data_IF_192187061502
#
_entry.id   IF_192187061502
#
_cell.length_a   1.000
_cell.length_b   1.000
_cell.length_c   1.000
_cell.angle_alpha   90.00
_cell.angle_beta   90.00
_cell.angle_gamma   90.00
#
_symmetry.space_group_name_H-M   'P 1'
#
loop_
_entity.id
_entity.type
_entity.pdbx_description
1 polymer ?
2 non-polymer ?
3 non-polymer ?
4 non-polymer ?
5 water ?
#
# COMPACT_ATOMS: atom_id res chain seq x y z
N UNK A 3 -0.22 17.79 -15.56
CA UNK A 3 0.57 18.68 -14.72
C UNK A 3 1.05 18.00 -13.41
N UNK A 4 0.15 17.28 -12.68
CA UNK A 4 0.62 16.59 -11.47
C UNK A 4 1.60 15.46 -11.79
N UNK A 5 1.22 14.58 -12.71
CA UNK A 5 2.10 13.47 -13.08
C UNK A 5 3.40 13.98 -13.71
N UNK A 6 3.31 15.03 -14.53
CA UNK A 6 4.50 15.58 -15.17
C UNK A 6 5.43 16.21 -14.16
N UNK A 7 4.89 16.80 -13.08
CA UNK A 7 5.73 17.33 -12.01
C UNK A 7 6.30 16.21 -11.15
N UNK A 8 5.50 15.17 -10.89
CA UNK A 8 5.95 14.07 -10.05
C UNK A 8 7.16 13.38 -10.67
N UNK A 9 7.08 13.05 -11.97
CA UNK A 9 8.21 12.43 -12.64
C UNK A 9 9.39 13.36 -12.80
N UNK A 10 9.17 14.68 -12.76
CA UNK A 10 10.27 15.63 -12.83
C UNK A 10 11.03 15.69 -11.51
N UNK A 11 10.31 15.61 -10.39
CA UNK A 11 10.97 15.60 -9.09
C UNK A 11 11.71 14.29 -8.87
N UNK A 12 11.26 13.22 -9.53
CA UNK A 12 11.98 11.95 -9.46
C UNK A 12 13.40 12.09 -10.00
N UNK A 13 13.53 12.73 -11.17
CA UNK A 13 14.86 12.98 -11.72
C UNK A 13 15.69 13.83 -10.77
N UNK A 14 15.05 14.82 -10.13
CA UNK A 14 15.76 15.65 -9.17
C UNK A 14 16.20 14.84 -7.96
N UNK A 15 15.34 13.94 -7.47
CA UNK A 15 15.70 13.12 -6.32
C UNK A 15 16.76 12.10 -6.71
N UNK A 16 16.62 11.47 -7.87
CA UNK A 16 17.59 10.47 -8.30
C UNK A 16 18.97 11.08 -8.46
N UNK A 17 19.03 12.33 -8.96
CA UNK A 17 20.31 12.97 -9.19
C UNK A 17 21.04 13.24 -7.88
N UNK A 18 20.31 13.68 -6.84
CA UNK A 18 20.95 13.91 -5.55
C UNK A 18 21.45 12.61 -4.94
N UNK A 19 20.63 11.56 -4.96
CA UNK A 19 21.03 10.30 -4.35
C UNK A 19 22.27 9.73 -5.01
N UNK A 20 22.34 9.77 -6.34
CA UNK A 20 23.49 9.20 -7.03
C UNK A 20 24.73 10.09 -6.90
N UNK A 21 24.54 11.42 -6.95
CA UNK A 21 25.68 12.31 -6.75
C UNK A 21 26.20 12.25 -5.33
N UNK A 22 25.30 12.08 -4.35
CA UNK A 22 25.73 11.91 -2.96
C UNK A 22 26.60 10.67 -2.81
N UNK A 23 26.20 9.56 -3.44
CA UNK A 23 27.03 8.36 -3.43
C UNK A 23 28.36 8.60 -4.12
N UNK A 24 28.36 9.39 -5.20
CA UNK A 24 29.59 9.63 -5.94
C UNK A 24 30.53 10.57 -5.18
N UNK A 25 29.98 11.58 -4.53
CA UNK A 25 30.79 12.61 -3.88
C UNK A 25 31.09 12.31 -2.41
N UNK A 26 30.13 11.74 -1.67
CA UNK A 26 30.30 11.51 -0.25
C UNK A 26 30.51 10.05 0.13
N UNK A 27 30.23 9.11 -0.77
CA UNK A 27 30.40 7.70 -0.48
C UNK A 27 31.45 7.02 -1.35
N UNK A 28 32.16 7.80 -2.17
CA UNK A 28 33.31 7.31 -2.92
C UNK A 28 32.93 6.17 -3.87
N UNK A 29 31.77 6.28 -4.50
CA UNK A 29 31.27 5.22 -5.38
C UNK A 29 31.79 5.44 -6.81
N UNK A 30 32.24 4.35 -7.42
CA UNK A 30 32.72 4.39 -8.79
C UNK A 30 31.56 4.57 -9.76
N UNK A 31 31.83 5.08 -10.97
CA UNK A 31 30.73 5.27 -11.93
C UNK A 31 30.00 3.99 -12.31
N UNK A 32 30.72 2.86 -12.37
CA UNK A 32 30.09 1.61 -12.78
C UNK A 32 28.96 1.23 -11.83
N UNK A 33 29.14 1.46 -10.53
CA UNK A 33 28.09 1.15 -9.57
C UNK A 33 27.03 2.25 -9.51
N UNK A 34 27.39 3.49 -9.83
CA UNK A 34 26.40 4.56 -9.86
C UNK A 34 25.37 4.28 -10.95
N UNK A 35 25.83 3.89 -12.14
CA UNK A 35 24.90 3.54 -13.20
C UNK A 35 24.14 2.26 -12.87
N UNK A 36 24.79 1.33 -12.18
CA UNK A 36 24.10 0.12 -11.74
C UNK A 36 22.94 0.47 -10.81
N UNK A 37 23.16 1.41 -9.89
CA UNK A 37 22.10 1.81 -8.97
C UNK A 37 21.06 2.68 -9.64
N UNK A 38 21.42 3.41 -10.70
CA UNK A 38 20.41 4.15 -11.45
C UNK A 38 19.44 3.20 -12.15
N UNK A 39 19.98 2.15 -12.77
CA UNK A 39 19.13 1.17 -13.44
C UNK A 39 18.27 0.40 -12.43
N UNK A 40 18.86 0.05 -11.28
CA UNK A 40 18.09 -0.64 -10.26
C UNK A 40 16.99 0.26 -9.69
N UNK A 41 17.28 1.55 -9.52
CA UNK A 41 16.28 2.47 -9.01
C UNK A 41 15.13 2.64 -9.99
N UNK A 42 15.43 2.76 -11.29
CA UNK A 42 14.38 2.91 -12.29
C UNK A 42 13.53 1.65 -12.38
N UNK A 43 14.15 0.47 -12.24
CA UNK A 43 13.42 -0.77 -12.38
C UNK A 43 12.45 -0.99 -11.22
N UNK A 44 12.90 -0.72 -9.99
CA UNK A 44 12.10 -1.03 -8.82
C UNK A 44 11.05 0.04 -8.53
N UNK A 45 11.34 1.31 -8.82
CA UNK A 45 10.46 2.40 -8.43
C UNK A 45 9.49 2.81 -9.53
N UNK A 46 9.95 2.89 -10.77
CA UNK A 46 9.10 3.32 -11.88
C UNK A 46 8.33 2.12 -12.45
N UNK A 47 7.35 2.44 -13.29
CA UNK A 47 6.58 1.43 -13.99
C UNK A 47 5.22 1.14 -13.39
N UNK A 48 4.95 1.62 -12.18
CA UNK A 48 3.66 1.42 -11.53
C UNK A 48 2.69 2.53 -11.84
N UNK A 49 1.55 2.50 -11.15
CA UNK A 49 0.53 3.53 -11.33
C UNK A 49 0.79 4.76 -10.48
N UNK A 50 1.64 4.64 -9.46
CA UNK A 50 2.01 5.76 -8.58
C UNK A 50 0.79 6.34 -7.87
N UNK A 51 -0.16 5.47 -7.51
CA UNK A 51 -1.38 5.94 -6.85
C UNK A 51 -1.07 6.53 -5.48
N UNK A 52 -0.17 5.89 -4.72
CA UNK A 52 0.17 6.40 -3.39
C UNK A 52 0.91 7.72 -3.48
N UNK A 53 1.85 7.83 -4.41
CA UNK A 53 2.65 9.05 -4.50
C UNK A 53 1.85 10.24 -4.96
N UNK A 54 0.95 10.04 -5.93
CA UNK A 54 0.13 11.13 -6.43
C UNK A 54 -0.94 11.56 -5.43
N UNK A 55 -1.35 10.67 -4.53
CA UNK A 55 -2.31 11.05 -3.50
C UNK A 55 -1.72 12.10 -2.56
N UNK A 56 -0.42 12.02 -2.29
CA UNK A 56 0.24 13.01 -1.45
C UNK A 56 0.14 14.40 -2.08
N UNK A 57 0.29 14.47 -3.40
CA UNK A 57 0.22 15.75 -4.09
C UNK A 57 -1.22 16.24 -4.16
N UNK A 58 -2.17 15.34 -4.37
CA UNK A 58 -3.57 15.75 -4.48
C UNK A 58 -4.10 16.30 -3.17
N UNK A 59 -3.60 15.80 -2.04
CA UNK A 59 -4.01 16.35 -0.75
C UNK A 59 -3.39 17.72 -0.52
N UNK A 60 -2.12 17.90 -0.92
CA UNK A 60 -1.43 19.15 -0.67
C UNK A 60 -2.02 20.29 -1.50
N UNK A 61 -2.38 20.01 -2.76
CA UNK A 61 -2.88 21.08 -3.62
C UNK A 61 -4.29 21.52 -3.20
N UNK A 62 -5.04 20.63 -2.54
CA UNK A 62 -6.36 21.00 -2.02
C UNK A 62 -6.28 21.83 -0.75
N UNK A 63 -5.16 21.76 -0.02
CA UNK A 63 -4.98 22.54 1.19
C UNK A 63 -4.22 23.83 0.94
N UNK A 64 -3.90 24.14 -0.32
CA UNK A 64 -3.23 25.39 -0.66
C UNK A 64 -4.24 26.47 -1.08
N UNK A 65 -4.98 26.22 -2.16
CA UNK A 65 -5.97 27.19 -2.61
C UNK A 65 -7.16 27.26 -1.67
N UNK A 66 -7.46 26.17 -0.97
CA UNK A 66 -8.58 26.10 -0.03
C UNK A 66 -8.09 26.20 1.41
N UNK A 67 -7.07 27.02 1.66
CA UNK A 67 -6.51 27.19 2.99
C UNK A 67 -7.43 28.03 3.87
N UNK A 77 3.14 33.30 -4.79
CA UNK A 77 3.17 32.57 -3.54
C UNK A 77 4.38 31.67 -3.39
N UNK A 78 5.36 32.12 -2.61
CA UNK A 78 6.55 31.32 -2.36
C UNK A 78 6.26 30.11 -1.47
N UNK A 79 5.18 30.15 -0.69
CA UNK A 79 4.82 28.99 0.12
C UNK A 79 4.20 27.89 -0.72
N UNK A 80 3.56 28.25 -1.85
CA UNK A 80 2.93 27.24 -2.69
C UNK A 80 3.96 26.34 -3.36
N UNK A 81 4.99 26.94 -3.97
CA UNK A 81 5.99 26.15 -4.68
C UNK A 81 6.75 25.21 -3.75
N UNK A 82 6.90 25.60 -2.48
CA UNK A 82 7.61 24.77 -1.53
C UNK A 82 6.77 23.58 -1.07
N UNK A 83 5.48 23.81 -0.80
CA UNK A 83 4.61 22.73 -0.32
C UNK A 83 4.42 21.68 -1.40
N UNK A 84 4.22 22.11 -2.65
CA UNK A 84 4.04 21.14 -3.74
C UNK A 84 5.32 20.34 -3.98
N UNK A 85 6.49 21.00 -3.93
CA UNK A 85 7.74 20.28 -4.09
C UNK A 85 7.98 19.34 -2.90
N UNK A 86 7.59 19.76 -1.70
CA UNK A 86 7.70 18.88 -0.54
C UNK A 86 6.75 17.69 -0.66
N UNK A 87 5.57 17.90 -1.25
CA UNK A 87 4.63 16.81 -1.42
C UNK A 87 5.14 15.79 -2.44
N UNK A 88 5.96 16.23 -3.40
CA UNK A 88 6.50 15.30 -4.38
C UNK A 88 7.57 14.40 -3.77
N UNK A 89 8.41 14.95 -2.89
CA UNK A 89 9.41 14.13 -2.21
C UNK A 89 8.72 13.09 -1.33
N UNK A 90 7.70 13.51 -0.59
CA UNK A 90 6.94 12.56 0.21
C UNK A 90 6.25 11.53 -0.66
N UNK A 91 5.76 11.94 -1.83
CA UNK A 91 5.16 10.98 -2.75
C UNK A 91 6.14 9.93 -3.22
N UNK A 92 7.42 10.30 -3.37
CA UNK A 92 8.42 9.32 -3.75
C UNK A 92 8.97 8.54 -2.55
N UNK A 93 8.83 9.08 -1.33
CA UNK A 93 9.18 8.30 -0.15
C UNK A 93 8.31 7.06 -0.04
N UNK A 94 7.02 7.19 -0.40
CA UNK A 94 6.12 6.04 -0.34
C UNK A 94 6.36 5.11 -1.53
N UNK A 95 6.58 5.67 -2.72
CA UNK A 95 6.84 4.83 -3.89
C UNK A 95 8.12 4.03 -3.72
N UNK A 96 9.18 4.67 -3.22
CA UNK A 96 10.41 3.94 -2.91
C UNK A 96 10.17 2.92 -1.81
N UNK A 97 9.28 3.22 -0.86
CA UNK A 97 8.92 2.25 0.15
C UNK A 97 8.12 1.09 -0.45
N UNK A 98 7.21 1.39 -1.37
CA UNK A 98 6.50 0.33 -2.08
C UNK A 98 7.46 -0.52 -2.90
N UNK A 99 8.46 0.13 -3.52
CA UNK A 99 9.51 -0.63 -4.19
C UNK A 99 10.27 -1.51 -3.22
N UNK A 100 10.51 -1.00 -2.01
CA UNK A 100 11.21 -1.79 -0.99
C UNK A 100 10.41 -3.05 -0.62
N UNK A 101 9.09 -2.92 -0.51
CA UNK A 101 8.26 -4.07 -0.17
C UNK A 101 8.24 -5.10 -1.30
N UNK A 102 8.16 -4.63 -2.55
CA UNK A 102 8.11 -5.54 -3.68
C UNK A 102 9.41 -6.33 -3.81
N UNK A 103 10.56 -5.69 -3.54
CA UNK A 103 11.83 -6.39 -3.63
C UNK A 103 11.92 -7.47 -2.56
N UNK A 104 11.44 -7.18 -1.35
CA UNK A 104 11.43 -8.19 -0.30
C UNK A 104 10.56 -9.38 -0.68
N UNK A 105 9.48 -9.13 -1.44
CA UNK A 105 8.61 -10.23 -1.86
C UNK A 105 9.30 -11.16 -2.85
N UNK A 106 10.13 -10.59 -3.74
CA UNK A 106 10.83 -11.42 -4.72
C UNK A 106 11.85 -12.34 -4.06
N UNK A 107 12.42 -11.91 -2.93
CA UNK A 107 13.38 -12.75 -2.22
C UNK A 107 12.68 -13.92 -1.54
N UNK A 108 11.43 -13.75 -1.12
CA UNK A 108 10.71 -14.82 -0.45
C UNK A 108 10.39 -15.97 -1.41
N UNK A 109 10.29 -15.68 -2.70
CA UNK A 109 10.02 -16.72 -3.70
C UNK A 109 10.91 -16.57 -4.93
N UNK A 124 27.47 -18.96 -2.49
CA UNK A 124 27.77 -17.55 -2.74
C UNK A 124 26.97 -17.00 -3.93
N UNK A 125 25.65 -17.16 -3.90
CA UNK A 125 24.78 -16.68 -4.96
C UNK A 125 24.78 -15.16 -4.92
N UNK A 126 25.52 -14.53 -5.83
CA UNK A 126 25.73 -13.09 -5.77
C UNK A 126 24.44 -12.33 -6.09
N UNK A 127 23.54 -12.94 -6.86
CA UNK A 127 22.30 -12.24 -7.22
C UNK A 127 21.32 -12.21 -6.05
N UNK A 128 21.39 -13.16 -5.12
CA UNK A 128 20.53 -13.11 -3.94
C UNK A 128 21.05 -12.08 -2.95
N UNK A 129 22.37 -11.90 -2.86
CA UNK A 129 22.93 -10.85 -2.03
C UNK A 129 22.55 -9.47 -2.55
N UNK A 130 22.56 -9.30 -3.88
CA UNK A 130 22.22 -8.01 -4.46
C UNK A 130 20.75 -7.68 -4.25
N UNK A 131 19.87 -8.67 -4.40
CA UNK A 131 18.45 -8.43 -4.18
C UNK A 131 18.18 -8.01 -2.74
N UNK A 132 18.86 -8.65 -1.78
CA UNK A 132 18.73 -8.24 -0.39
C UNK A 132 19.28 -6.84 -0.18
N UNK A 133 20.45 -6.56 -0.77
CA UNK A 133 21.05 -5.24 -0.61
C UNK A 133 20.21 -4.16 -1.28
N UNK A 134 19.62 -4.46 -2.45
CA UNK A 134 18.73 -3.50 -3.09
C UNK A 134 17.54 -3.17 -2.20
N UNK A 135 17.01 -4.16 -1.48
CA UNK A 135 15.89 -3.90 -0.60
C UNK A 135 16.23 -2.95 0.52
N UNK A 136 17.43 -3.06 1.07
CA UNK A 136 17.81 -2.18 2.17
C UNK A 136 18.24 -0.80 1.66
N UNK A 137 18.73 -0.72 0.41
CA UNK A 137 19.05 0.58 -0.16
C UNK A 137 17.78 1.37 -0.47
N UNK A 138 16.74 0.70 -0.94
CA UNK A 138 15.48 1.38 -1.22
C UNK A 138 14.86 1.94 0.05
N UNK A 139 14.94 1.18 1.15
CA UNK A 139 14.40 1.69 2.42
C UNK A 139 15.25 2.83 2.96
N UNK A 140 16.57 2.72 2.84
CA UNK A 140 17.45 3.79 3.30
C UNK A 140 17.30 5.03 2.44
N UNK A 141 16.96 4.88 1.16
CA UNK A 141 16.83 6.02 0.28
C UNK A 141 15.67 6.92 0.67
N UNK A 142 14.63 6.37 1.31
CA UNK A 142 13.54 7.21 1.78
C UNK A 142 14.00 8.13 2.91
N UNK A 143 14.97 7.68 3.72
CA UNK A 143 15.50 8.54 4.77
C UNK A 143 16.42 9.62 4.21
N UNK A 144 17.21 9.27 3.19
CA UNK A 144 18.19 10.22 2.65
C UNK A 144 17.50 11.35 1.90
N UNK A 145 16.45 11.05 1.14
CA UNK A 145 15.72 12.10 0.45
C UNK A 145 14.88 12.94 1.41
N UNK A 146 14.54 12.40 2.58
CA UNK A 146 13.81 13.18 3.59
C UNK A 146 14.76 14.06 4.38
N UNK A 147 15.94 13.56 4.74
CA UNK A 147 16.91 14.33 5.50
C UNK A 147 17.53 15.46 4.70
N UNK A 148 17.40 15.45 3.36
CA UNK A 148 18.00 16.46 2.51
C UNK A 148 17.00 17.53 2.10
N UNK A 149 15.92 17.13 1.42
CA UNK A 149 14.95 18.12 0.94
C UNK A 149 14.12 18.71 2.08
N UNK A 150 14.04 18.03 3.22
CA UNK A 150 13.34 18.55 4.39
C UNK A 150 14.29 18.88 5.53
N UNK A 151 15.55 19.19 5.20
CA UNK A 151 16.56 19.37 6.22
C UNK A 151 16.22 20.54 7.15
N UNK A 152 15.69 21.62 6.59
CA UNK A 152 15.35 22.82 7.35
C UNK A 152 13.85 22.96 7.56
N UNK A 153 13.09 21.88 7.36
CA UNK A 153 11.66 21.95 7.63
C UNK A 153 11.39 21.63 9.09
N UNK A 154 10.41 22.29 9.72
CA UNK A 154 10.11 22.01 11.13
C UNK A 154 9.43 20.67 11.35
N UNK A 155 9.05 19.95 10.30
CA UNK A 155 8.32 18.70 10.44
C UNK A 155 9.17 17.47 10.15
N UNK A 156 10.49 17.64 9.97
CA UNK A 156 11.34 16.51 9.60
C UNK A 156 11.31 15.42 10.68
N UNK A 157 11.31 15.83 11.95
CA UNK A 157 11.27 14.84 13.03
C UNK A 157 9.92 14.14 13.09
N UNK A 158 8.83 14.90 12.97
CA UNK A 158 7.51 14.29 13.03
C UNK A 158 7.23 13.45 11.78
N UNK A 159 7.86 13.79 10.65
CA UNK A 159 7.66 12.99 9.45
C UNK A 159 8.35 11.64 9.55
N UNK A 160 9.61 11.64 9.98
CA UNK A 160 10.36 10.38 10.09
C UNK A 160 9.72 9.42 11.07
N UNK A 161 9.16 9.95 12.17
CA UNK A 161 8.57 9.08 13.18
C UNK A 161 7.25 8.47 12.70
N UNK A 162 6.40 9.28 12.05
CA UNK A 162 5.18 8.74 11.49
C UNK A 162 5.46 7.81 10.32
N UNK A 163 6.55 8.06 9.57
CA UNK A 163 6.92 7.18 8.49
C UNK A 163 7.47 5.86 9.02
N UNK A 164 8.34 5.92 10.03
CA UNK A 164 8.91 4.70 10.58
C UNK A 164 7.85 3.88 11.32
N UNK A 165 6.93 4.55 12.01
CA UNK A 165 5.86 3.82 12.70
C UNK A 165 4.95 3.10 11.71
N UNK A 166 4.73 3.68 10.53
CA UNK A 166 3.90 3.01 9.53
C UNK A 166 4.66 1.84 8.91
N UNK A 167 5.97 1.99 8.69
CA UNK A 167 6.77 0.89 8.18
C UNK A 167 6.81 -0.25 9.18
N UNK A 168 6.96 0.08 10.47
CA UNK A 168 6.83 -0.92 11.52
C UNK A 168 5.46 -1.60 11.47
N UNK A 169 4.41 -0.80 11.23
CA UNK A 169 3.06 -1.36 11.16
C UNK A 169 2.95 -2.40 10.06
N UNK A 170 3.52 -2.12 8.89
CA UNK A 170 3.44 -3.07 7.78
C UNK A 170 4.14 -4.37 8.10
N UNK A 171 5.30 -4.31 8.73
CA UNK A 171 6.02 -5.52 9.11
C UNK A 171 5.19 -6.34 10.10
N UNK A 172 4.51 -5.68 11.04
CA UNK A 172 3.59 -6.38 11.92
C UNK A 172 2.42 -6.95 11.13
N UNK A 173 2.00 -6.25 10.08
CA UNK A 173 0.90 -6.74 9.28
C UNK A 173 1.23 -8.02 8.53
N UNK A 174 2.46 -8.15 8.05
CA UNK A 174 2.81 -9.37 7.34
C UNK A 174 3.10 -10.53 8.27
N UNK A 175 3.45 -10.26 9.53
CA UNK A 175 3.58 -11.35 10.49
C UNK A 175 2.24 -12.02 10.73
N UNK A 176 1.17 -11.21 10.83
CA UNK A 176 -0.17 -11.77 10.94
C UNK A 176 -0.55 -12.54 9.69
N UNK A 177 -0.14 -12.06 8.53
CA UNK A 177 -0.51 -12.70 7.27
C UNK A 177 0.25 -14.00 7.06
N UNK A 178 1.58 -13.95 7.23
CA UNK A 178 2.41 -15.13 7.00
C UNK A 178 2.04 -16.26 7.96
N UNK A 179 1.65 -15.92 9.18
CA UNK A 179 1.35 -16.91 10.21
C UNK A 179 -0.14 -16.97 10.55
N UNK A 180 -1.00 -16.72 9.56
CA UNK A 180 -2.44 -16.82 9.81
C UNK A 180 -2.93 -18.26 9.81
N UNK A 181 -2.16 -19.18 9.23
CA UNK A 181 -2.53 -20.59 9.20
C UNK A 181 -1.73 -21.42 10.19
N UNK A 182 -0.78 -20.82 10.91
CA UNK A 182 0.08 -21.53 11.85
C UNK A 182 0.12 -20.81 13.18
N UNK A 183 0.41 -21.58 14.23
CA UNK A 183 0.71 -21.05 15.56
C UNK A 183 1.28 -22.14 16.45
N UNK A 199 -7.45 -23.53 11.27
CA UNK A 199 -8.21 -22.43 10.69
C UNK A 199 -8.89 -21.58 11.76
N UNK A 200 -8.30 -21.58 12.96
CA UNK A 200 -8.89 -20.83 14.06
C UNK A 200 -8.87 -19.33 13.80
N UNK A 201 -7.76 -18.81 13.29
CA UNK A 201 -7.64 -17.38 13.04
C UNK A 201 -8.31 -16.93 11.75
N UNK A 202 -8.95 -17.85 11.01
CA UNK A 202 -9.68 -17.50 9.80
C UNK A 202 -11.03 -16.90 10.20
N UNK A 203 -10.98 -15.65 10.65
CA UNK A 203 -12.18 -14.92 11.03
C UNK A 203 -12.19 -13.59 10.30
N UNK A 204 -13.36 -12.94 10.31
CA UNK A 204 -13.49 -11.65 9.66
C UNK A 204 -12.80 -10.54 10.46
N UNK A 205 -12.63 -10.73 11.76
CA UNK A 205 -11.93 -9.74 12.58
C UNK A 205 -10.42 -9.83 12.39
N UNK A 206 -9.88 -11.05 12.36
CA UNK A 206 -8.46 -11.20 12.09
C UNK A 206 -8.11 -10.81 10.66
N UNK A 207 -9.02 -11.09 9.72
CA UNK A 207 -8.82 -10.62 8.36
C UNK A 207 -8.70 -9.10 8.33
N UNK A 208 -9.59 -8.42 9.05
CA UNK A 208 -9.50 -6.96 9.15
C UNK A 208 -8.16 -6.53 9.73
N UNK A 209 -7.68 -7.24 10.76
CA UNK A 209 -6.40 -6.88 11.38
C UNK A 209 -5.26 -7.04 10.39
N UNK A 210 -5.27 -8.11 9.60
CA UNK A 210 -4.21 -8.32 8.61
C UNK A 210 -4.24 -7.21 7.56
N UNK A 211 -5.41 -6.94 7.00
CA UNK A 211 -5.53 -5.91 5.97
C UNK A 211 -5.21 -4.53 6.55
N UNK A 212 -5.59 -4.31 7.82
CA UNK A 212 -5.38 -3.00 8.43
C UNK A 212 -3.90 -2.66 8.54
N UNK A 213 -3.10 -3.57 9.08
CA UNK A 213 -1.70 -3.29 9.35
C UNK A 213 -0.80 -3.55 8.14
N UNK A 214 -1.08 -4.59 7.36
CA UNK A 214 -0.21 -4.91 6.24
C UNK A 214 -0.44 -3.98 5.04
N UNK A 215 -1.66 -3.49 4.85
CA UNK A 215 -2.01 -2.76 3.64
C UNK A 215 -2.54 -1.36 3.92
N UNK A 216 -3.50 -1.22 4.83
CA UNK A 216 -4.27 0.02 4.92
C UNK A 216 -3.41 1.18 5.41
N UNK A 217 -2.49 0.92 6.33
CA UNK A 217 -1.78 2.02 6.99
C UNK A 217 -0.82 2.73 6.03
N UNK A 218 -0.12 1.98 5.18
CA UNK A 218 0.87 2.59 4.30
C UNK A 218 0.32 2.92 2.91
N UNK A 219 -0.79 2.32 2.51
CA UNK A 219 -1.37 2.59 1.20
C UNK A 219 -2.38 3.73 1.23
N UNK A 220 -3.14 3.87 2.31
CA UNK A 220 -4.21 4.85 2.37
C UNK A 220 -4.02 5.90 3.45
N UNK A 221 -3.63 5.50 4.67
CA UNK A 221 -3.49 6.48 5.73
C UNK A 221 -2.19 7.27 5.63
N UNK A 222 -1.11 6.60 5.23
CA UNK A 222 0.19 7.27 5.16
C UNK A 222 0.23 8.40 4.14
N UNK A 223 -0.28 8.24 2.90
CA UNK A 223 -0.23 9.38 1.97
C UNK A 223 -1.07 10.56 2.43
N UNK A 224 -2.24 10.30 3.03
CA UNK A 224 -3.08 11.40 3.51
C UNK A 224 -2.41 12.17 4.63
N UNK A 225 -1.84 11.46 5.60
CA UNK A 225 -1.12 12.13 6.69
C UNK A 225 0.07 12.90 6.14
N UNK A 226 0.76 12.34 5.16
CA UNK A 226 1.91 13.03 4.58
C UNK A 226 1.51 14.30 3.84
N UNK A 227 0.34 14.30 3.21
CA UNK A 227 -0.15 15.52 2.59
C UNK A 227 -0.48 16.60 3.61
N UNK A 228 -0.99 16.21 4.77
CA UNK A 228 -1.29 17.17 5.83
C UNK A 228 -0.02 17.73 6.45
N UNK A 229 1.07 16.97 6.45
CA UNK A 229 2.30 17.42 7.10
C UNK A 229 2.98 18.49 6.26
N UNK A 230 3.12 18.25 4.95
CA UNK A 230 3.76 19.24 4.09
C UNK A 230 2.90 20.47 3.91
N UNK A 231 1.58 20.35 4.13
CA UNK A 231 0.68 21.50 4.11
C UNK A 231 0.58 22.19 5.46
N UNK A 232 1.26 21.67 6.48
CA UNK A 232 1.28 22.23 7.83
C UNK A 232 -0.11 22.32 8.45
N UNK A 233 -1.07 21.58 7.91
CA UNK A 233 -2.45 21.57 8.39
C UNK A 233 -2.82 20.21 8.98
N UNK A 234 -1.87 19.60 9.70
CA UNK A 234 -2.14 18.30 10.30
C UNK A 234 -3.18 18.38 11.42
N UNK A 235 -3.06 19.27 12.41
CA UNK A 235 -4.06 19.31 13.48
C UNK A 235 -5.39 19.96 13.10
N UNK A 236 -5.61 20.23 11.82
CA UNK A 236 -6.84 20.87 11.35
C UNK A 236 -7.88 19.85 10.88
N UNK A 237 -7.61 18.55 11.04
CA UNK A 237 -8.50 17.51 10.59
C UNK A 237 -8.80 16.56 11.75
N UNK A 238 -9.93 15.87 11.65
CA UNK A 238 -10.29 14.84 12.61
C UNK A 238 -9.56 13.56 12.20
N UNK A 239 -8.49 13.22 12.92
CA UNK A 239 -7.70 12.04 12.58
C UNK A 239 -8.49 10.76 12.82
N UNK A 240 -9.42 10.77 13.78
CA UNK A 240 -10.22 9.59 14.03
C UNK A 240 -11.03 9.17 12.82
N UNK A 241 -11.81 10.10 12.27
CA UNK A 241 -12.56 9.83 11.05
C UNK A 241 -11.60 9.54 9.89
N UNK A 242 -10.44 10.20 9.89
CA UNK A 242 -9.46 9.97 8.82
C UNK A 242 -8.92 8.55 8.88
N UNK A 243 -8.51 8.10 10.08
CA UNK A 243 -7.99 6.75 10.22
C UNK A 243 -9.06 5.71 9.90
N UNK A 244 -10.31 5.99 10.31
CA UNK A 244 -11.38 5.03 10.03
C UNK A 244 -11.68 4.95 8.54
N UNK A 245 -11.57 6.07 7.82
CA UNK A 245 -11.76 6.03 6.37
C UNK A 245 -10.70 5.19 5.69
N UNK A 246 -9.44 5.33 6.13
CA UNK A 246 -8.35 4.60 5.48
C UNK A 246 -8.49 3.10 5.67
N UNK A 247 -8.88 2.66 6.87
CA UNK A 247 -9.02 1.23 7.12
C UNK A 247 -10.14 0.63 6.29
N UNK A 248 -11.24 1.36 6.11
CA UNK A 248 -12.37 0.83 5.34
C UNK A 248 -12.04 0.79 3.85
N UNK A 249 -11.29 1.77 3.35
CA UNK A 249 -10.90 1.75 1.95
C UNK A 249 -9.90 0.64 1.66
N UNK A 250 -8.96 0.42 2.57
CA UNK A 250 -8.04 -0.71 2.42
C UNK A 250 -8.76 -2.04 2.49
N UNK A 251 -9.76 -2.14 3.37
CA UNK A 251 -10.59 -3.34 3.42
C UNK A 251 -11.39 -3.51 2.13
N UNK A 252 -11.96 -2.42 1.62
CA UNK A 252 -12.64 -2.49 0.32
C UNK A 252 -11.68 -2.91 -0.78
N UNK A 253 -10.45 -2.41 -0.73
CA UNK A 253 -9.47 -2.72 -1.78
C UNK A 253 -9.04 -4.18 -1.72
N UNK A 254 -8.86 -4.73 -0.52
CA UNK A 254 -8.33 -6.08 -0.39
C UNK A 254 -9.37 -7.15 -0.70
N UNK A 255 -10.63 -6.90 -0.38
CA UNK A 255 -11.67 -7.89 -0.68
C UNK A 255 -11.83 -8.04 -2.19
N UNK A 256 -11.94 -6.92 -2.91
CA UNK A 256 -11.98 -6.97 -4.37
C UNK A 256 -10.73 -7.64 -4.93
N UNK A 257 -9.58 -7.44 -4.27
CA UNK A 257 -8.36 -8.08 -4.73
C UNK A 257 -8.41 -9.60 -4.52
N UNK A 258 -9.01 -10.04 -3.41
CA UNK A 258 -9.07 -11.47 -3.12
C UNK A 258 -10.00 -12.20 -4.09
N UNK A 259 -11.12 -11.56 -4.46
CA UNK A 259 -12.05 -12.18 -5.40
C UNK A 259 -11.41 -12.27 -6.79
N UNK A 260 -10.73 -11.21 -7.21
CA UNK A 260 -10.06 -11.23 -8.51
C UNK A 260 -8.94 -12.26 -8.53
N UNK A 261 -8.23 -12.41 -7.41
CA UNK A 261 -7.12 -13.36 -7.36
C UNK A 261 -7.57 -14.78 -7.63
N UNK A 262 -8.83 -15.10 -7.34
CA UNK A 262 -9.35 -16.44 -7.48
C UNK A 262 -10.07 -16.68 -8.81
N UNK A 263 -10.85 -15.71 -9.28
CA UNK A 263 -11.70 -15.92 -10.46
C UNK A 263 -11.23 -15.24 -11.72
N UNK A 264 -10.47 -14.16 -11.61
CA UNK A 264 -9.99 -13.46 -12.81
C UNK A 264 -8.87 -14.26 -13.45
N UNK A 265 -8.96 -14.53 -14.76
CA UNK A 265 -7.90 -15.31 -15.43
C UNK A 265 -6.57 -14.59 -15.40
N UNK A 266 -5.46 -15.31 -15.58
CA UNK A 266 -4.14 -14.66 -15.45
C UNK A 266 -3.89 -13.56 -16.47
N UNK A 267 -4.34 -13.73 -17.72
CA UNK A 267 -4.11 -12.70 -18.73
C UNK A 267 -4.93 -11.44 -18.48
N UNK A 268 -6.03 -11.55 -17.74
CA UNK A 268 -6.85 -10.40 -17.38
C UNK A 268 -6.52 -9.85 -16.00
N UNK A 269 -5.94 -10.66 -15.12
CA UNK A 269 -5.61 -10.19 -13.78
C UNK A 269 -4.25 -9.51 -13.73
N UNK A 270 -3.30 -9.95 -14.54
CA UNK A 270 -1.96 -9.41 -14.55
C UNK A 270 -0.93 -10.28 -13.83
N UNK A 271 -1.38 -11.32 -13.15
CA UNK A 271 -0.49 -12.25 -12.45
C UNK A 271 -1.17 -13.61 -12.40
N UNK A 272 -0.62 -14.51 -11.60
CA UNK A 272 -1.21 -15.83 -11.39
C UNK A 272 -1.67 -15.90 -9.94
N UNK A 273 -2.99 -15.92 -9.74
CA UNK A 273 -3.56 -15.98 -8.42
C UNK A 273 -3.18 -17.25 -7.67
N UNK A 274 -2.52 -17.09 -6.53
CA UNK A 274 -2.02 -18.24 -5.77
C UNK A 274 -2.50 -18.22 -4.32
N UNK A 275 -3.61 -17.55 -4.03
CA UNK A 275 -4.09 -17.45 -2.66
C UNK A 275 -4.52 -18.81 -2.12
N UNK A 276 -5.21 -19.61 -2.94
CA UNK A 276 -5.64 -20.93 -2.48
C UNK A 276 -4.43 -21.84 -2.25
N UNK A 277 -3.47 -21.81 -3.16
CA UNK A 277 -2.26 -22.62 -2.99
C UNK A 277 -1.45 -22.17 -1.78
N UNK A 278 -1.31 -20.86 -1.59
CA UNK A 278 -0.57 -20.32 -0.45
C UNK A 278 -1.33 -20.43 0.86
N UNK A 279 -2.57 -20.94 0.83
CA UNK A 279 -3.39 -21.09 2.03
C UNK A 279 -3.59 -19.76 2.75
N UNK A 280 -3.85 -18.71 1.98
CA UNK A 280 -3.96 -17.37 2.55
C UNK A 280 -5.31 -17.20 3.26
N UNK A 281 -5.31 -16.30 4.25
CA UNK A 281 -6.53 -15.94 4.97
C UNK A 281 -7.27 -14.86 4.17
N UNK A 282 -7.81 -15.29 3.02
CA UNK A 282 -8.49 -14.37 2.12
C UNK A 282 -9.93 -14.13 2.59
N UNK A 283 -10.57 -13.14 1.97
CA UNK A 283 -11.97 -12.86 2.30
C UNK A 283 -12.87 -14.00 1.87
N UNK A 284 -12.56 -14.63 0.73
CA UNK A 284 -13.37 -15.76 0.28
C UNK A 284 -13.31 -16.92 1.26
N UNK A 285 -12.14 -17.16 1.83
CA UNK A 285 -11.98 -18.30 2.74
C UNK A 285 -12.76 -18.09 4.03
N UNK A 286 -12.65 -16.90 4.64
CA UNK A 286 -13.31 -16.67 5.91
C UNK A 286 -14.81 -16.50 5.73
N UNK A 287 -15.24 -15.96 4.59
CA UNK A 287 -16.68 -15.89 4.32
C UNK A 287 -17.26 -17.25 3.99
N UNK A 288 -16.48 -18.10 3.31
CA UNK A 288 -16.94 -19.45 3.01
C UNK A 288 -17.12 -20.27 4.28
N UNK A 289 -16.17 -20.18 5.21
CA UNK A 289 -16.25 -20.98 6.43
C UNK A 289 -17.45 -20.63 7.29
N UNK A 290 -18.00 -19.43 7.12
CA UNK A 290 -19.14 -19.01 7.95
C UNK A 290 -20.46 -19.57 7.43
N UNK A 291 -20.56 -19.84 6.13
CA UNK A 291 -21.82 -20.32 5.56
C UNK A 291 -21.73 -21.72 4.99
N UNK A 292 -20.61 -22.41 5.16
CA UNK A 292 -20.49 -23.77 4.65
C UNK A 292 -21.06 -24.78 5.64
N UNK A 293 -21.38 -25.97 5.13
CA UNK A 293 -21.86 -27.05 5.96
C UNK A 293 -20.68 -27.75 6.65
N UNK A 294 -20.99 -28.71 7.51
CA UNK A 294 -19.92 -29.42 8.22
C UNK A 294 -19.08 -30.24 7.26
N UNK A 295 -19.70 -30.84 6.24
CA UNK A 295 -18.94 -31.62 5.27
C UNK A 295 -18.14 -30.71 4.34
N UNK A 296 -18.74 -29.59 3.91
CA UNK A 296 -18.05 -28.68 3.01
C UNK A 296 -16.82 -28.06 3.66
N UNK A 297 -16.86 -27.82 4.97
CA UNK A 297 -15.68 -27.34 5.67
C UNK A 297 -14.60 -28.41 5.68
N UNK A 298 -14.99 -29.68 5.89
CA UNK A 298 -14.02 -30.77 5.83
C UNK A 298 -13.45 -30.92 4.43
N UNK A 299 -14.29 -30.77 3.40
CA UNK A 299 -13.77 -30.79 2.03
C UNK A 299 -12.92 -29.57 1.75
N UNK A 300 -13.18 -28.45 2.43
CA UNK A 300 -12.33 -27.27 2.30
C UNK A 300 -10.97 -27.49 2.95
N UNK A 301 -10.96 -28.04 4.17
CA UNK A 301 -9.71 -28.29 4.87
C UNK A 301 -8.85 -29.30 4.12
N UNK A 302 -9.47 -30.29 3.49
CA UNK A 302 -8.70 -31.32 2.82
C UNK A 302 -8.11 -30.86 1.50
N UNK A 303 -8.58 -29.74 0.95
CA UNK A 303 -8.14 -29.25 -0.35
C UNK A 303 -7.47 -27.88 -0.32
N UNK A 304 -7.64 -27.12 0.75
CA UNK A 304 -7.03 -25.80 0.81
C UNK A 304 -5.53 -25.92 1.07
N UNK A 305 -4.77 -24.95 0.58
CA UNK A 305 -3.35 -24.91 0.79
C UNK A 305 -2.53 -25.89 -0.02
N UNK A 306 -3.09 -26.44 -1.09
CA UNK A 306 -2.39 -27.40 -1.93
C UNK A 306 -2.13 -26.80 -3.31
N UNK A 307 -1.18 -27.40 -4.01
CA UNK A 307 -0.83 -27.00 -5.36
C UNK A 307 -1.41 -27.85 -6.47
N UNK A 308 -2.18 -28.87 -6.13
CA UNK A 308 -2.79 -29.72 -7.14
C UNK A 308 -3.84 -28.94 -7.93
N UNK A 309 -3.86 -29.16 -9.25
CA UNK A 309 -4.74 -28.39 -10.12
C UNK A 309 -6.22 -28.65 -9.83
N UNK A 310 -6.57 -29.87 -9.43
CA UNK A 310 -7.96 -30.19 -9.16
C UNK A 310 -8.39 -29.83 -7.74
N UNK A 311 -7.46 -29.85 -6.79
CA UNK A 311 -7.81 -29.39 -5.44
C UNK A 311 -8.11 -27.90 -5.43
N UNK A 312 -7.32 -27.11 -6.16
CA UNK A 312 -7.62 -25.68 -6.31
C UNK A 312 -8.97 -25.50 -6.99
N UNK A 313 -9.23 -26.28 -8.04
CA UNK A 313 -10.53 -26.21 -8.71
C UNK A 313 -11.65 -26.69 -7.80
N UNK A 314 -11.36 -27.63 -6.89
CA UNK A 314 -12.37 -28.03 -5.92
C UNK A 314 -12.65 -26.91 -4.93
N UNK A 315 -11.65 -26.11 -4.60
CA UNK A 315 -11.87 -24.96 -3.73
C UNK A 315 -12.69 -23.89 -4.44
N UNK A 316 -12.38 -23.62 -5.71
CA UNK A 316 -13.20 -22.68 -6.48
C UNK A 316 -14.62 -23.22 -6.65
N UNK A 317 -14.77 -24.54 -6.76
CA UNK A 317 -16.11 -25.12 -6.85
C UNK A 317 -16.91 -24.86 -5.58
N UNK A 318 -16.26 -25.01 -4.41
CA UNK A 318 -16.92 -24.69 -3.15
C UNK A 318 -17.25 -23.20 -3.05
N UNK A 319 -16.34 -22.34 -3.50
CA UNK A 319 -16.61 -20.90 -3.51
C UNK A 319 -17.79 -20.57 -4.42
N UNK A 320 -17.81 -21.16 -5.62
CA UNK A 320 -18.89 -20.87 -6.56
C UNK A 320 -20.23 -21.36 -6.05
N UNK A 321 -20.28 -22.61 -5.58
CA UNK A 321 -21.54 -23.20 -5.14
C UNK A 321 -22.07 -22.57 -3.86
N UNK A 322 -21.28 -21.77 -3.16
CA UNK A 322 -21.73 -21.08 -1.96
C UNK A 322 -22.24 -19.66 -2.23
N UNK A 323 -22.27 -19.25 -3.50
CA UNK A 323 -22.73 -17.91 -3.89
C UNK A 323 -21.93 -16.83 -3.16
N UNK A 324 -20.62 -16.97 -3.17
CA UNK A 324 -19.77 -15.97 -2.53
C UNK A 324 -19.71 -14.69 -3.35
N UNK A 325 -19.65 -14.82 -4.68
CA UNK A 325 -19.63 -13.66 -5.56
C UNK A 325 -20.92 -12.86 -5.53
N UNK A 326 -21.99 -13.41 -4.96
CA UNK A 326 -23.17 -12.64 -4.69
C UNK A 326 -23.02 -11.87 -3.40
N UNK A 327 -22.41 -12.51 -2.39
CA UNK A 327 -22.12 -11.83 -1.14
C UNK A 327 -21.08 -10.73 -1.31
N UNK A 328 -20.20 -10.88 -2.30
CA UNK A 328 -19.17 -9.87 -2.54
C UNK A 328 -19.76 -8.54 -2.92
N UNK A 329 -20.80 -8.55 -3.77
CA UNK A 329 -21.41 -7.30 -4.19
C UNK A 329 -22.12 -6.62 -3.03
N UNK A 330 -22.70 -7.41 -2.11
CA UNK A 330 -23.40 -6.84 -0.98
C UNK A 330 -22.42 -6.31 0.07
N UNK A 331 -21.35 -7.05 0.34
CA UNK A 331 -20.38 -6.61 1.35
C UNK A 331 -19.73 -5.29 0.96
N UNK A 332 -19.32 -5.17 -0.31
CA UNK A 332 -18.67 -3.94 -0.76
C UNK A 332 -19.63 -2.77 -0.81
N UNK A 333 -20.91 -3.03 -1.10
CA UNK A 333 -21.89 -1.95 -1.14
C UNK A 333 -22.04 -1.30 0.23
N UNK A 334 -22.04 -2.11 1.29
CA UNK A 334 -22.14 -1.56 2.64
C UNK A 334 -20.88 -0.80 3.02
N UNK A 335 -19.71 -1.28 2.55
CA UNK A 335 -18.47 -0.56 2.82
C UNK A 335 -18.49 0.80 2.13
N UNK A 336 -18.96 0.85 0.87
CA UNK A 336 -18.99 2.10 0.13
C UNK A 336 -19.91 3.12 0.82
N UNK A 337 -21.01 2.65 1.41
CA UNK A 337 -21.90 3.56 2.12
C UNK A 337 -21.22 4.16 3.34
N UNK A 338 -20.43 3.36 4.06
CA UNK A 338 -19.71 3.88 5.22
C UNK A 338 -18.67 4.90 4.80
N UNK A 339 -18.03 4.69 3.64
CA UNK A 339 -17.05 5.66 3.14
C UNK A 339 -17.74 6.96 2.75
N UNK A 340 -18.87 6.84 2.04
CA UNK A 340 -19.62 8.04 1.66
C UNK A 340 -20.08 8.82 2.88
N UNK A 341 -20.42 8.13 3.97
CA UNK A 341 -20.87 8.82 5.18
C UNK A 341 -19.71 9.45 5.94
N UNK A 342 -18.59 8.73 6.06
CA UNK A 342 -17.47 9.22 6.85
C UNK A 342 -16.77 10.40 6.18
N UNK A 343 -16.85 10.51 4.86
CA UNK A 343 -16.28 11.66 4.17
C UNK A 343 -17.01 12.93 4.57
N UNK A 344 -18.33 12.83 4.79
CA UNK A 344 -19.11 14.01 5.16
C UNK A 344 -18.73 14.51 6.55
N UNK A 345 -18.56 13.60 7.51
CA UNK A 345 -18.19 14.01 8.86
C UNK A 345 -16.83 14.72 8.88
N UNK A 346 -15.91 14.29 8.02
CA UNK A 346 -14.61 14.94 7.88
C UNK A 346 -14.72 16.31 7.21
N UNK A 347 -15.84 16.61 6.57
CA UNK A 347 -16.01 17.83 5.79
C UNK A 347 -16.45 19.01 6.65
N UNK A 348 -17.12 18.77 7.78
CA UNK A 348 -17.59 19.88 8.61
C UNK A 348 -16.44 20.72 9.13
N UNK A 349 -15.26 20.12 9.29
CA UNK A 349 -14.07 20.84 9.75
C UNK A 349 -12.92 20.79 8.75
N UNK A 350 -13.09 20.09 7.62
CA UNK A 350 -12.04 20.02 6.61
C UNK A 350 -12.71 19.85 5.24
N UNK A 351 -13.16 20.96 4.65
CA UNK A 351 -13.87 20.86 3.36
C UNK A 351 -12.95 20.45 2.22
N UNK A 352 -11.80 21.12 2.09
CA UNK A 352 -10.88 20.80 1.02
C UNK A 352 -10.18 19.47 1.21
N UNK A 353 -9.89 19.10 2.45
CA UNK A 353 -9.23 17.82 2.71
C UNK A 353 -10.14 16.65 2.33
N UNK A 354 -11.45 16.81 2.53
CA UNK A 354 -12.39 15.75 2.18
C UNK A 354 -12.53 15.58 0.68
N UNK A 355 -12.13 16.58 -0.11
CA UNK A 355 -12.20 16.44 -1.57
C UNK A 355 -11.13 15.49 -2.08
N UNK A 356 -9.92 15.56 -1.53
CA UNK A 356 -8.85 14.68 -1.96
C UNK A 356 -9.10 13.24 -1.49
N UNK A 357 -9.61 13.07 -0.27
CA UNK A 357 -9.96 11.74 0.20
C UNK A 357 -11.08 11.15 -0.64
N UNK A 358 -11.98 12.00 -1.13
CA UNK A 358 -13.03 11.52 -2.02
C UNK A 358 -12.45 11.12 -3.37
N UNK A 359 -11.44 11.83 -3.85
CA UNK A 359 -10.77 11.46 -5.09
C UNK A 359 -9.98 10.17 -4.92
N UNK A 360 -9.31 10.00 -3.78
CA UNK A 360 -8.62 8.75 -3.50
C UNK A 360 -9.59 7.58 -3.42
N UNK A 361 -10.80 7.83 -2.92
CA UNK A 361 -11.80 6.76 -2.83
C UNK A 361 -12.28 6.33 -4.21
N UNK A 362 -12.37 7.27 -5.16
CA UNK A 362 -12.81 6.91 -6.50
C UNK A 362 -11.84 5.99 -7.22
N UNK A 363 -10.54 6.14 -6.94
CA UNK A 363 -9.55 5.25 -7.55
C UNK A 363 -9.68 3.83 -7.03
N UNK A 364 -10.12 3.67 -5.78
CA UNK A 364 -10.39 2.34 -5.22
C UNK A 364 -11.78 1.84 -5.55
N UNK A 365 -12.73 2.75 -5.72
CA UNK A 365 -14.12 2.38 -6.03
C UNK A 365 -14.33 2.30 -7.55
X LIG B 1 4.57 -6.63 1.41
X LIG B 1 6.49 -6.29 4.90
X LIG B 1 7.98 -7.26 3.25
X LIG B 1 7.55 -5.53 5.42
X LIG B 1 9.04 -6.52 3.78
X LIG B 1 8.82 -5.65 4.85
X LIG B 1 4.40 -6.49 0.08
X LIG B 1 5.34 -7.66 1.84
X LIG B 1 3.94 -5.73 2.28
X LIG B 1 3.65 -5.51 -0.46
X LIG B 1 5.54 -7.97 3.24
X LIG B 1 3.16 -4.71 1.76
X LIG B 1 3.01 -4.59 0.37
X LIG B 1 3.52 -5.42 -1.99
X LIG B 1 6.71 -7.14 3.81
X LIG C 1 26.92 -4.44 -14.19
X LIG C 1 25.72 -3.71 -14.56
X LIG C 1 26.95 -4.57 -12.66
X LIG C 1 28.25 -5.06 -12.28
X LIG C 1 28.40 -5.21 -10.84
X LIG C 1 28.15 -3.83 -10.19
X LIG C 1 27.97 -4.02 -8.77
X LIG D 1 -4.77 -11.28 2.54
X LIG D 1 -3.65 -10.53 3.20
X LIG D 1 -4.59 -13.04 2.93
X LIG D 1 -4.48 -11.34 0.75
#
# INVERSE_FOLDING_TARGET
GPMPMQMFMQVYDEIQMFLLEELELKFDMDPNRVRYLRKMMDTTCLGGKYNRGLTVIDVAESLLSLSPNNNGEEDDGARRKRVLHDACVCGWMIEFLQAHYLVEDDIMDNSVTRRGKPCWYRHPDVTVQCAINDGLLLKSWTHMMAMHFFADRPFLQDLLCRFNRVDYTTAVGQLYDVTSMFDSNKLDPDVSQPTTTDFAEFTLSNYKRIVKYKTAYYTYLLPLVMGLIVSEALPTVDMGVTEELAMLMGEYFQVQDDVMDCFTPPERLGKVGTDIQDAKCSWLAVTFLAKASSAQVAEFKANYGSGDSEKVATVRRLYEEADLQGDYVAYEAAVAEQVKELIEKLRLCSPGFAASVETLWGKTYKRQK
JNE C1 C11 C12 C13 C14 C15 N2 N3 C4 C5 C6 C7 C8 C9 C10
PEG C1 O1 C2 O2 C3 C4 O4
DMS S O C1 C2
#
